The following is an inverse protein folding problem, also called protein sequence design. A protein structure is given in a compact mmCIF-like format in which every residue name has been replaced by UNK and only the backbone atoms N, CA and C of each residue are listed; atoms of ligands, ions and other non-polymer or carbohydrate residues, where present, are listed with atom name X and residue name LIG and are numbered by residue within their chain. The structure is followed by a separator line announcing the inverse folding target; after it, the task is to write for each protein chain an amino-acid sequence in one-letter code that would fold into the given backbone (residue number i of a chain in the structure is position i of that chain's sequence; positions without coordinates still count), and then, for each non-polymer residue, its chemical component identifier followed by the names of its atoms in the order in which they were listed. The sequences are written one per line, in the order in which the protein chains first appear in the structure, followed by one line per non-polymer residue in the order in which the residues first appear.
data_IF_201711176755
#
_entry.id   IF_201711176755
#
_cell.length_a   1.000
_cell.length_b   1.000
_cell.length_c   1.000
_cell.angle_alpha   90.00
_cell.angle_beta   90.00
_cell.angle_gamma   90.00
#
_symmetry.space_group_name_H-M   'P 1'
#
loop_
_entity.id
_entity.type
_entity.pdbx_description
1 polymer ?
#
# COMPACT_ATOMS: atom_id res chain seq x y z
N UNK A 1 40.16 2.30 14.73
CA UNK A 1 40.00 3.14 13.29
C UNK A 1 38.34 3.24 13.88
N UNK A 2 37.98 4.48 13.96
CA UNK A 2 36.61 4.89 14.08
C UNK A 2 35.80 3.93 12.91
N UNK A 3 34.75 3.23 13.57
CA UNK A 3 33.69 3.13 12.09
C UNK A 3 32.81 3.97 11.82
N UNK A 4 33.26 3.97 10.15
CA UNK A 4 32.85 5.39 9.21
C UNK A 4 31.06 4.78 9.46
N UNK A 5 30.39 5.94 10.16
CA UNK A 5 29.00 6.08 9.66
C UNK A 5 28.46 5.40 8.82
N UNK A 6 27.12 4.72 8.48
CA UNK A 6 27.04 3.99 7.36
C UNK A 6 26.29 5.56 6.53
N UNK A 7 26.43 5.83 5.32
CA UNK A 7 25.34 6.77 4.90
C UNK A 7 23.95 5.97 4.53
N UNK A 8 22.60 7.22 5.11
CA UNK A 8 21.86 6.60 5.02
C UNK A 8 20.46 7.83 3.82
N UNK A 9 19.37 7.24 3.47
CA UNK A 9 18.65 8.22 3.15
C UNK A 9 18.50 9.72 3.79
N UNK A 10 18.33 10.51 3.17
CA UNK A 10 18.36 11.94 3.67
C UNK A 10 17.32 12.16 4.68
N UNK A 11 16.12 11.42 4.73
CA UNK A 11 15.12 11.90 5.74
C UNK A 11 15.28 10.76 6.71
N UNK A 12 16.31 9.71 6.97
CA UNK A 12 16.68 9.17 8.41
C UNK A 12 17.22 9.77 9.09
N UNK A 13 17.10 10.92 10.27
CA UNK A 13 17.90 11.90 10.87
C UNK A 13 17.39 11.70 12.41
N UNK A 14 15.67 11.52 12.88
CA UNK A 14 15.45 10.69 13.90
C UNK A 14 16.24 10.04 14.43
N UNK A 15 16.45 9.56 16.14
CA UNK A 15 16.87 8.20 16.02
C UNK A 15 16.23 6.68 16.03
N UNK A 16 14.56 7.48 16.17
CA UNK A 16 13.95 6.36 15.79
C UNK A 16 13.53 6.34 14.53
N UNK A 17 13.75 7.33 13.41
CA UNK A 17 13.76 7.37 12.03
C UNK A 17 14.92 6.42 11.77
N UNK A 18 15.85 6.32 12.46
CA UNK A 18 17.17 5.71 11.71
C UNK A 18 16.70 4.06 11.74
N UNK A 19 16.17 3.73 13.08
CA UNK A 19 16.33 2.51 13.30
C UNK A 19 15.04 1.89 12.64
N UNK A 20 13.81 2.82 12.42
CA UNK A 20 12.97 2.59 11.21
C UNK A 20 13.13 2.51 9.52
N UNK A 21 14.07 3.05 9.06
CA UNK A 21 15.06 2.96 7.92
C UNK A 21 15.81 1.63 7.80
N UNK A 22 16.52 2.01 8.85
CA UNK A 22 17.89 0.21 8.64
C UNK A 22 17.10 -1.12 8.60
N UNK A 23 16.26 -1.09 9.56
CA UNK A 23 15.14 -2.48 10.05
C UNK A 23 14.13 -2.63 8.98
N UNK A 24 13.15 -1.74 8.74
CA UNK A 24 11.90 -1.85 7.93
C UNK A 24 11.63 -1.03 6.93
N UNK A 25 12.02 0.30 7.09
CA UNK A 25 11.91 0.61 5.39
C UNK A 25 12.29 -0.20 4.27
N UNK A 26 11.63 0.09 3.06
CA UNK A 26 12.02 -0.92 1.79
C UNK A 26 11.95 -2.20 1.43
N UNK A 27 12.40 -2.83 3.01
CA UNK A 27 12.30 -3.99 2.93
C UNK A 27 10.62 -5.26 2.74
N UNK A 28 10.64 -6.08 1.72
CA UNK A 28 9.33 -6.54 1.26
C UNK A 28 8.75 -7.37 2.19
N UNK A 29 7.78 -6.84 2.92
CA UNK A 29 6.48 -7.52 3.47
C UNK A 29 5.22 -8.32 2.74
N UNK A 30 5.33 -9.59 2.96
CA UNK A 30 4.43 -10.52 2.83
C UNK A 30 3.51 -11.01 3.01
N UNK A 31 3.30 -10.58 4.60
CA UNK A 31 2.31 -10.48 5.91
C UNK A 31 1.17 -9.86 5.77
N UNK A 32 -0.09 -10.05 5.41
CA UNK A 32 -1.28 -9.41 5.13
C UNK A 32 -1.50 -8.29 6.79
N UNK A 33 -1.42 -9.02 7.87
CA UNK A 33 -1.38 -8.65 8.97
C UNK A 33 -0.58 -6.91 9.68
N UNK A 34 0.79 -7.15 8.70
CA UNK A 34 1.91 -6.11 8.89
C UNK A 34 1.18 -5.03 7.44
N UNK A 35 1.13 -5.57 6.59
CA UNK A 35 0.46 -4.84 5.56
C UNK A 35 -0.58 -3.98 6.09
N UNK A 36 -1.70 -4.60 6.38
CA UNK A 36 -2.87 -3.39 7.19
C UNK A 36 -2.43 -2.41 8.32
N UNK A 37 -1.32 -3.01 8.66
CA UNK A 37 -1.03 -2.08 10.27
C UNK A 37 -0.18 -0.73 9.38
N UNK A 38 0.64 -1.01 8.36
CA UNK A 38 1.28 0.35 7.26
C UNK A 38 0.16 0.66 6.69
N UNK A 39 -0.72 0.36 6.26
CA UNK A 39 -1.26 1.01 4.96
C UNK A 39 -2.64 1.95 6.26
N UNK A 40 -3.08 1.86 7.09
CA UNK A 40 -3.65 2.40 8.41
C UNK A 40 -3.03 3.12 8.91
N UNK A 41 -1.57 3.13 9.07
CA UNK A 41 -0.92 4.26 9.61
C UNK A 41 0.00 5.16 8.54
N UNK A 42 -0.39 4.78 7.48
CA UNK A 42 0.18 5.59 6.25
C UNK A 42 -1.10 6.71 5.69
N UNK A 43 -2.34 6.32 6.30
CA UNK A 43 -3.32 7.09 6.24
C UNK A 43 -3.89 8.16 7.17
N UNK A 44 -3.35 6.96 8.66
CA UNK A 44 -3.29 8.08 9.48
C UNK A 44 -2.11 9.60 10.18
N UNK A 45 -0.91 9.04 8.69
CA UNK A 45 -0.06 10.43 8.46
C UNK A 45 -0.78 11.52 8.09
N UNK A 46 -1.96 11.65 7.10
CA UNK A 46 -2.61 12.55 6.01
C UNK A 46 -2.02 13.70 7.01
N UNK A 47 -1.63 14.90 6.94
CA UNK A 47 -1.38 16.50 7.42
C UNK A 47 -0.24 16.32 8.56
N UNK A 48 0.42 15.08 9.05
CA UNK A 48 1.36 14.99 9.71
C UNK A 48 2.81 14.36 9.22
N UNK A 49 3.95 14.53 10.18
CA UNK A 49 4.72 13.72 9.74
C UNK A 49 4.95 12.52 9.93
N UNK A 50 6.05 11.71 9.52
CA UNK A 50 5.84 10.30 9.99
C UNK A 50 6.64 9.97 11.09
N UNK A 51 7.59 10.47 11.21
CA UNK A 51 8.30 10.93 12.90
C UNK A 51 6.65 10.36 14.09
N UNK A 52 6.04 11.46 13.63
CA UNK A 52 4.95 11.45 14.97
C UNK A 52 3.99 10.16 14.56
N UNK A 53 3.66 9.70 13.59
CA UNK A 53 3.19 8.39 13.52
C UNK A 53 4.13 7.14 13.85
N UNK A 54 4.87 7.13 13.67
CA UNK A 54 6.38 6.53 14.73
C UNK A 54 6.44 6.26 15.92
N UNK A 55 6.00 7.35 16.33
CA UNK A 55 6.03 7.38 18.11
C UNK A 55 4.95 7.53 18.77
N UNK A 56 3.90 7.19 17.90
CA UNK A 56 2.49 6.58 18.44
C UNK A 56 2.46 5.24 17.83
N UNK A 57 3.24 4.46 17.59
CA UNK A 57 2.74 3.08 16.46
C UNK A 57 2.64 2.50 17.56
N UNK A 58 3.25 2.35 18.88
CA UNK A 58 3.17 1.26 19.71
C UNK A 58 1.37 1.24 20.77
N UNK A 59 1.00 2.95 20.81
CA UNK A 59 -0.17 3.13 21.02
C UNK A 59 -1.11 2.71 20.17
N UNK A 60 -0.81 3.17 18.67
CA UNK A 60 -1.91 2.50 17.54
C UNK A 60 -2.26 1.05 18.00
N UNK A 61 -0.84 0.57 18.03
CA UNK A 61 -0.88 -1.15 17.90
C UNK A 61 -1.61 -1.83 18.94
N UNK A 62 -2.14 -1.14 20.38
CA UNK A 62 -2.73 -1.19 21.19
C UNK A 62 -4.67 -1.30 21.06
N UNK A 63 -3.81 -0.04 20.94
CA UNK A 63 -5.48 0.38 20.21
C UNK A 63 -6.55 -0.17 19.32
N UNK A 64 -5.95 -0.89 18.51
CA UNK A 64 -6.26 -1.26 17.24
C UNK A 64 -6.47 -2.39 17.34
N UNK A 65 -6.27 -3.59 18.19
CA UNK A 65 -6.49 -5.12 18.53
C UNK A 65 -5.19 -5.80 18.14
N UNK A 66 -3.73 -4.94 18.15
CA UNK A 66 -2.60 -5.90 17.20
C UNK A 66 -3.05 -5.44 15.88
N UNK A 67 -3.90 -4.79 15.27
CA UNK A 67 -4.22 -4.20 13.85
C UNK A 67 -4.41 -5.46 13.14
N UNK A 68 -5.32 -6.06 14.19
CA UNK A 68 -5.86 -7.64 13.60
C UNK A 68 -7.06 -7.36 12.49
N UNK A 69 -7.05 -7.31 11.41
CA UNK A 69 -8.39 -7.02 10.73
C UNK A 69 -9.82 -7.06 10.77
N UNK A 70 -9.90 -8.42 11.30
CA UNK A 70 -11.06 -9.30 11.89
C UNK A 70 -11.45 -8.10 12.87
N UNK A 71 -10.73 -8.08 13.99
CA UNK A 71 -11.24 -6.84 15.48
C UNK A 71 -11.19 -5.68 15.00
N UNK A 72 -10.50 -4.92 14.15
CA UNK A 72 -10.71 -3.58 13.73
C UNK A 72 -12.00 -3.61 12.81
N UNK A 73 -12.66 -4.54 12.11
CA UNK A 73 -14.10 -4.54 11.26
C UNK A 73 -15.07 -4.59 12.55
N UNK A 74 -14.29 -4.56 13.32
CA UNK A 74 -16.07 -5.21 14.14
C UNK A 74 -15.66 -3.84 15.27
N UNK A 75 -15.42 -3.10 15.04
CA UNK A 75 -15.57 -2.12 16.31
C UNK A 75 -16.56 -0.87 15.66
N UNK A 76 -17.46 -0.34 17.08
CA UNK A 76 -18.63 -0.09 16.84
C UNK A 76 -18.68 1.12 17.35
N UNK A 77 -19.40 2.30 17.40
CA UNK A 77 -19.86 3.89 17.78
C UNK A 77 -18.82 3.88 19.36
N UNK A 78 -19.07 2.98 20.52
CA UNK A 78 -18.34 2.40 21.84
C UNK A 78 -16.64 2.47 21.02
N UNK A 79 -16.54 2.03 20.46
CA UNK A 79 -14.99 1.88 20.40
C UNK A 79 -14.63 3.11 19.78
N UNK A 80 -15.11 3.93 18.17
CA UNK A 80 -14.84 5.14 18.28
C UNK A 80 -14.69 6.03 19.01
N UNK A 81 -15.48 6.03 19.72
CA UNK A 81 -16.03 7.10 21.04
C UNK A 81 -14.73 7.09 21.72
N UNK A 82 -14.10 5.40 22.34
CA UNK A 82 -13.07 5.15 22.99
C UNK A 82 -11.56 5.71 22.48
N UNK A 83 -11.20 5.40 20.92
CA UNK A 83 -10.40 5.43 20.43
C UNK A 83 -10.55 7.39 20.12
N UNK A 84 -11.20 8.13 20.21
CA UNK A 84 -11.04 9.61 20.36
C UNK A 84 -10.76 10.07 21.29
N UNK A 85 -10.79 8.92 22.72
CA UNK A 85 -10.25 9.79 23.63
C UNK A 85 -8.92 9.37 23.93
N UNK A 86 -8.40 9.04 22.92
CA UNK A 86 -7.19 8.18 23.40
C UNK A 86 -5.88 8.82 22.87
N UNK A 87 -5.12 10.09 23.58
CA UNK A 87 -3.87 10.78 23.55
C UNK A 87 -2.83 10.15 22.72
N UNK A 88 -3.02 8.58 22.94
CA UNK A 88 -1.74 7.95 22.35
C UNK A 88 -1.79 7.92 20.45
N UNK A 89 -3.17 8.18 20.16
CA UNK A 89 -3.23 8.10 18.74
C UNK A 89 -3.43 9.62 18.38
N UNK A 90 -3.99 9.45 16.69
CA UNK A 90 -3.96 10.98 16.63
C UNK A 90 -6.26 10.76 16.48
N UNK A 91 -6.62 11.32 17.45
CA UNK A 91 -7.69 12.02 17.52
C UNK A 91 -9.02 12.64 16.61
N UNK A 92 -8.50 11.87 15.45
CA UNK A 92 -9.61 12.30 14.30
C UNK A 92 -10.36 11.25 13.74
N UNK A 93 -11.67 11.66 13.64
CA UNK A 93 -12.91 11.17 13.72
C UNK A 93 -12.91 10.46 12.32
N UNK A 94 -12.24 11.33 11.53
CA UNK A 94 -12.98 10.90 10.00
C UNK A 94 -11.83 9.38 9.90
N UNK A 95 -10.20 9.61 10.23
CA UNK A 95 -9.35 8.90 10.22
C UNK A 95 -9.77 7.28 10.88
N UNK A 96 -10.19 7.42 11.71
CA UNK A 96 -10.94 6.18 12.75
C UNK A 96 -11.86 5.25 11.95
N UNK A 97 -13.13 6.35 11.99
CA UNK A 97 -14.04 5.72 11.23
C UNK A 97 -13.22 5.19 9.67
N UNK A 98 -12.37 5.96 8.87
CA UNK A 98 -11.72 5.25 7.45
C UNK A 98 -10.96 3.63 8.26
N UNK A 99 -10.06 3.64 9.31
CA UNK A 99 -10.06 2.32 10.24
C UNK A 99 -10.92 1.64 9.53
N UNK A 100 -12.05 1.64 10.34
CA UNK A 100 -12.69 0.38 10.75
C UNK A 100 -13.21 0.13 8.45
N UNK A 101 -13.77 0.71 8.17
CA UNK A 101 -13.81 1.17 7.03
C UNK A 101 -13.26 0.04 5.75
N UNK A 102 -11.73 0.50 6.04
CA UNK A 102 -10.35 -0.24 5.77
C UNK A 102 -10.54 -1.48 6.37
N UNK A 103 -10.54 -2.05 7.10
CA UNK A 103 -10.84 -3.15 7.80
C UNK A 103 -11.49 -4.30 7.18
N UNK A 104 -12.77 -4.13 7.16
CA UNK A 104 -13.78 -4.73 6.10
C UNK A 104 -13.22 -4.61 5.14
N UNK A 105 -12.99 -3.98 3.70
CA UNK A 105 -12.09 -3.52 2.68
C UNK A 105 -11.15 -4.70 2.38
N UNK A 106 -10.38 -5.05 3.56
CA UNK A 106 -8.91 -5.38 3.86
C UNK A 106 -9.71 -6.75 3.37
N UNK A 107 -10.69 -7.42 4.51
CA UNK A 107 -11.12 -9.06 4.55
C UNK A 107 -11.65 -9.32 2.93
N UNK A 108 -12.37 -8.17 2.61
CA UNK A 108 -12.89 -8.66 1.20
C UNK A 108 -12.24 -8.91 0.29
N UNK A 109 -11.23 -7.92 0.13
CA UNK A 109 -9.65 -8.45 -0.58
C UNK A 109 -9.55 -9.36 -0.19
N UNK A 110 -8.59 -9.81 0.95
CA UNK A 110 -8.33 -11.08 1.23
C UNK A 110 -8.98 -12.38 0.56
N UNK A 111 -10.15 -12.11 0.76
CA UNK A 111 -10.98 -13.53 0.60
C UNK A 111 -11.01 -13.53 -1.26
N UNK A 112 -11.14 -12.44 -1.60
CA UNK A 112 -11.11 -12.07 -3.40
C UNK A 112 -9.79 -12.88 -3.92
N UNK A 113 -8.49 -12.10 -3.32
CA UNK A 113 -7.39 -12.49 -3.53
C UNK A 113 -6.84 -13.42 -3.14
N UNK A 114 -7.75 -14.32 -2.29
CA UNK A 114 -6.98 -15.16 -1.07
C UNK A 114 -5.67 -14.73 0.16
N UNK A 115 -5.23 -13.70 -0.19
CA UNK A 115 -4.60 -12.70 0.35
C UNK A 115 -4.02 -11.08 0.03
N UNK A 116 -4.25 -9.92 0.82
CA UNK A 116 -4.04 -9.08 0.78
C UNK A 116 -2.78 -8.81 0.05
N UNK A 117 -1.75 -9.51 0.67
CA UNK A 117 -0.47 -9.49 0.28
C UNK A 117 -0.12 -10.36 -1.01
N UNK A 118 -0.82 -11.32 -1.81
CA UNK A 118 -0.56 -11.26 -3.44
C UNK A 118 -1.87 -10.18 -4.09
N UNK A 119 -2.64 -9.32 -3.53
CA UNK A 119 -3.49 -8.61 -4.20
C UNK A 119 -2.56 -7.18 -4.58
N UNK A 120 -1.74 -6.71 -3.53
CA UNK A 120 -0.94 -5.69 -3.47
C UNK A 120 0.03 -6.09 -4.22
N UNK A 121 0.60 -7.06 -4.08
CA UNK A 121 2.12 -7.29 -5.05
C UNK A 121 2.16 -7.98 -6.23
N UNK A 122 0.72 -8.00 -6.85
CA UNK A 122 0.42 -8.54 -8.34
C UNK A 122 0.45 -7.16 -9.29
N UNK A 123 0.28 -5.67 -8.29
CA UNK A 123 0.57 -4.31 -8.98
C UNK A 123 2.26 -3.99 -9.30
N UNK A 124 3.32 -5.11 -8.92
CA UNK A 124 4.35 -4.78 -9.03
C UNK A 124 5.16 -6.32 -9.52
N UNK A 125 4.23 -7.02 -10.25
CA UNK A 125 4.59 -8.40 -10.78
C UNK A 125 4.81 -9.45 -9.90
N UNK A 126 4.85 -9.53 -8.50
CA UNK A 126 5.37 -10.12 -7.56
C UNK A 126 6.86 -10.09 -6.86
N UNK A 127 7.28 -9.00 -7.61
CA UNK A 127 8.91 -8.34 -7.27
C UNK A 127 8.71 -6.91 -7.07
N UNK A 128 9.69 -7.03 -6.18
CA UNK A 128 9.81 -5.63 -5.52
C UNK A 128 10.70 -4.32 -6.46
N UNK A 129 10.23 -3.35 -7.43
CA UNK A 129 10.03 -2.16 -8.12
C UNK A 129 11.85 -1.89 -7.47
N UNK A 130 12.91 -1.48 -8.49
CA UNK A 130 14.22 -0.94 -8.23
C UNK A 130 14.13 0.71 -8.69
N UNK A 131 13.88 1.41 -7.70
CA UNK A 131 13.89 2.86 -8.00
C UNK A 131 14.77 3.80 -8.52
N UNK A 132 15.85 3.13 -8.04
CA UNK A 132 17.79 3.63 -8.30
C UNK A 132 17.65 4.87 -8.63
N UNK A 133 16.80 5.55 -7.46
CA UNK A 133 17.00 7.42 -7.07
C UNK A 133 18.24 8.00 -7.01
N UNK A 134 18.43 8.97 -7.05
CA UNK A 134 20.81 9.36 -6.68
C UNK A 134 20.18 10.28 -5.32
N UNK A 135 18.89 10.89 -5.14
CA UNK A 135 18.67 11.85 -4.24
C UNK A 135 17.10 12.12 -3.85
N UNK A 136 17.39 13.38 -3.37
CA UNK A 136 15.51 13.62 -2.76
C UNK A 136 14.54 13.86 -3.78
N UNK A 137 15.81 14.56 -4.57
CA UNK A 137 15.25 15.42 -6.02
C UNK A 137 14.66 14.31 -7.31
N UNK A 138 14.58 13.10 -6.91
CA UNK A 138 14.43 12.27 -8.05
C UNK A 138 13.22 11.05 -7.41
N UNK A 139 12.82 11.24 -6.02
CA UNK A 139 12.02 10.49 -5.30
C UNK A 139 10.59 11.29 -5.57
N UNK A 140 9.79 10.89 -6.15
CA UNK A 140 8.22 11.61 -6.68
C UNK A 140 7.43 11.72 -5.51
N UNK A 141 6.48 12.50 -5.61
CA UNK A 141 5.54 12.49 -4.24
C UNK A 141 4.70 11.00 -4.27
N UNK A 142 4.26 10.74 -5.81
CA UNK A 142 3.49 9.21 -6.60
C UNK A 142 3.89 9.02 -7.65
N UNK A 143 3.42 8.02 -8.36
CA UNK A 143 3.95 7.30 -9.26
C UNK A 143 2.40 6.78 -10.33
N UNK A 144 2.55 6.53 -11.49
CA UNK A 144 1.37 5.83 -12.14
C UNK A 144 1.15 4.60 -11.36
N UNK A 145 1.52 3.76 -10.78
CA UNK A 145 1.20 2.55 -10.20
C UNK A 145 0.84 3.04 -8.57
N UNK A 146 1.05 4.14 -8.13
CA UNK A 146 0.03 4.48 -7.00
C UNK A 146 -0.70 5.35 -6.96
N UNK A 147 -0.95 5.66 -8.21
CA UNK A 147 -2.39 6.35 -8.98
C UNK A 147 -3.16 5.53 -9.33
N UNK A 148 -2.52 4.09 -9.94
CA UNK A 148 -3.55 2.78 -10.36
C UNK A 148 -3.79 2.28 -8.91
N UNK A 149 -2.95 1.87 -8.04
CA UNK A 149 -3.56 1.48 -6.35
C UNK A 149 -4.36 1.92 -5.53
N UNK A 150 -4.37 3.00 -5.89
CA UNK A 150 -4.85 4.21 -4.60
C UNK A 150 -6.23 4.45 -5.59
N UNK A 151 -6.52 4.33 -7.14
CA UNK A 151 -7.85 4.11 -7.82
C UNK A 151 -8.45 2.65 -7.52
N UNK A 152 -7.89 1.47 -7.36
CA UNK A 152 -8.31 0.40 -7.06
C UNK A 152 -8.84 0.12 -5.11
N UNK A 153 -7.68 0.65 -4.69
CA UNK A 153 -8.25 0.71 -3.49
C UNK A 153 -9.72 1.59 -3.37
N UNK A 154 -9.71 2.88 -3.94
CA UNK A 154 -11.01 3.50 -3.11
C UNK A 154 -12.12 2.76 -3.72
N UNK A 155 -12.09 2.53 -5.03
CA UNK A 155 -12.64 1.42 -5.72
C UNK A 155 -13.67 0.26 -4.45
N UNK A 156 -13.12 -0.26 -4.06
CA UNK A 156 -13.03 -1.41 -3.23
C UNK A 156 -13.60 -0.93 -1.75
N UNK A 157 -13.55 0.67 -1.54
CA UNK A 157 -14.53 1.04 -0.28
C UNK A 157 -13.05 1.34 0.30
N UNK A 158 -11.82 1.00 0.33
CA UNK A 158 -11.18 2.40 0.94
C UNK A 158 -10.85 3.80 1.06
N UNK A 159 -10.50 4.20 1.86
CA UNK A 159 -10.43 5.67 2.57
C UNK A 159 -8.68 5.91 3.40
N UNK A 160 -8.64 7.22 3.07
CA UNK A 160 -7.20 8.17 3.35
C UNK A 160 -6.20 7.22 2.36
N UNK A 161 -6.44 6.43 1.19
CA UNK A 161 -5.50 5.90 0.38
C UNK A 161 -5.31 6.42 -0.72
N UNK A 162 -5.24 7.89 -0.73
CA UNK A 162 -4.51 8.63 -2.05
C UNK A 162 -3.67 8.27 -2.99
N UNK A 163 -3.09 8.41 -4.23
CA UNK A 163 -1.84 8.02 -4.91
C UNK A 163 -0.40 8.30 -4.12
N UNK A 164 -0.21 9.72 -3.22
CA UNK A 164 0.73 9.72 -2.48
C UNK A 164 1.03 8.87 -0.96
N UNK A 165 -0.54 8.69 -0.61
CA UNK A 165 -0.43 7.90 0.47
C UNK A 165 -0.19 5.90 0.29
N UNK A 166 -0.32 6.08 -0.99
CA UNK A 166 -0.18 4.99 -1.52
C UNK A 166 1.38 4.58 -2.00
N UNK A 167 2.05 5.81 -2.50
CA UNK A 167 3.32 5.41 -2.74
C UNK A 167 4.14 5.30 -1.34
N UNK A 168 4.04 5.74 -0.30
CA UNK A 168 4.82 6.20 0.32
C UNK A 168 4.55 4.31 1.20
N UNK A 169 2.97 3.96 1.70
CA UNK A 169 2.77 2.29 1.36
C UNK A 169 4.06 1.78 0.31
N UNK A 170 3.83 2.00 -0.77
CA UNK A 170 4.38 0.96 -1.55
C UNK A 170 6.07 1.13 -1.20
N UNK A 171 6.40 2.04 -0.73
CA UNK A 171 7.87 2.34 -0.35
C UNK A 171 8.00 1.74 1.22
N UNK A 172 7.30 1.99 2.26
CA UNK A 172 7.53 1.46 3.23
C UNK A 172 7.15 0.04 3.45
N UNK A 173 6.78 -0.59 2.86
CA UNK A 173 6.31 -2.46 2.50
C UNK A 173 7.40 -3.29 1.74
N UNK A 174 8.20 -2.12 1.14
CA UNK A 174 8.61 -3.16 0.21
C UNK A 174 8.28 -3.72 -1.38
N UNK A 175 7.37 -2.94 -1.54
CA UNK A 175 6.58 -2.78 -3.24
C UNK A 175 7.50 -2.23 -4.14
N UNK A 176 7.71 -1.05 -3.76
CA UNK A 176 9.06 -0.24 -4.13
C UNK A 176 10.38 0.02 -3.07
N UNK A 177 11.68 -0.44 -4.01
CA UNK A 177 12.85 -0.17 -3.14
C UNK A 177 13.17 1.44 -3.87
N UNK A 178 13.00 2.70 -2.71
CA UNK A 178 13.24 3.49 -3.26
C UNK A 178 14.57 3.99 -2.29
N UNK A 179 15.43 3.63 -1.68
CA UNK A 179 16.95 3.34 -0.85
C UNK A 179 17.27 4.63 -1.86
N UNK A 180 18.01 5.66 -1.71
CA UNK A 180 18.67 6.41 -2.50
C UNK A 180 20.20 5.46 -2.47
N UNK A 181 20.62 5.48 -3.98
CA UNK A 181 21.70 4.44 -4.59
C UNK A 181 22.85 4.81 -3.52
N UNK A 182 23.42 5.63 -2.48
CA UNK A 182 23.89 6.12 -1.60
C UNK A 182 24.25 5.40 -0.36
N UNK A 183 22.93 4.92 -0.25
CA UNK A 183 22.38 4.53 1.00
C UNK A 183 22.76 3.33 1.51
N UNK A 184 23.60 2.85 2.57
CA UNK A 184 23.94 1.57 2.66
C UNK A 184 22.69 0.29 2.42
N UNK A 185 21.47 0.66 2.70
CA UNK A 185 20.57 -0.54 3.03
C UNK A 185 20.24 -0.79 1.30
N UNK A 186 20.18 -0.06 0.42
CA UNK A 186 19.64 -0.05 -1.19
C UNK A 186 20.25 -1.11 -1.94
N UNK A 187 21.66 -2.14 -1.50
CA UNK A 187 21.82 -3.25 -2.25
C UNK A 187 21.37 -4.28 -1.09
N UNK A 188 21.24 -4.27 0.24
CA UNK A 188 21.01 -5.05 0.86
C UNK A 188 19.39 -5.59 0.65
N UNK A 189 18.34 -4.43 0.24
CA UNK A 189 17.09 -4.54 -0.09
C UNK A 189 16.93 -4.92 -1.11
N UNK A 190 18.24 -4.32 -2.26
CA UNK A 190 17.69 -4.95 -3.70
C UNK A 190 17.35 -6.58 -3.54
N UNK A 191 18.78 -7.41 -2.80
CA UNK A 191 18.73 -8.62 -2.71
C UNK A 191 17.43 -9.10 -2.02
N UNK A 192 16.98 -8.76 -1.13
CA UNK A 192 16.14 -9.42 -0.37
C UNK A 192 14.71 -9.20 -1.22
N UNK A 193 14.52 -8.32 -2.38
CA UNK A 193 13.52 -8.26 -3.50
C UNK A 193 13.53 -9.31 -4.58
N UNK A 194 14.79 -10.06 -4.70
CA UNK A 194 14.85 -10.70 -5.69
C UNK A 194 14.74 -12.02 -5.19
N UNK A 195 15.10 -12.57 -3.66
CA UNK A 195 15.20 -14.36 -3.24
C UNK A 195 13.98 -14.96 -4.09
N UNK A 196 13.00 -14.74 -4.29
CA UNK A 196 11.73 -14.93 -4.73
C UNK A 196 11.22 -15.83 -5.41
N UNK A 197 11.79 -16.11 -6.56
CA UNK A 197 10.82 -16.96 -7.56
C UNK A 197 11.18 -18.38 -7.12
N UNK A 198 10.55 -19.02 -5.95
CA UNK A 198 10.64 -20.21 -6.53
C UNK A 198 9.29 -20.64 -7.48
N UNK A 199 9.64 -21.48 -7.94
CA UNK A 199 9.26 -22.18 -9.44
C UNK A 199 7.10 -22.46 -9.06
N UNK A 200 6.50 -21.77 -9.35
CA UNK A 200 5.00 -22.04 -9.77
C UNK A 200 4.13 -20.98 -10.68
N UNK A 201 3.72 -21.14 -11.91
CA UNK A 201 2.85 -20.15 -12.67
C UNK A 201 3.63 -19.02 -13.65
N UNK A 202 4.72 -19.48 -14.38
CA UNK A 202 4.84 -18.35 -16.10
C UNK A 202 3.39 -18.69 -16.93
N UNK A 203 2.13 -19.55 -16.08
CA UNK A 203 1.42 -19.56 -16.87
C UNK A 203 -0.14 -19.15 -16.50
N UNK A 204 -0.14 -17.85 -16.45
CA UNK A 204 -1.54 -17.26 -16.36
C UNK A 204 -1.25 -15.59 -16.57
N UNK A 205 -0.90 -15.26 -17.29
CA UNK A 205 -0.91 -13.86 -18.45
C UNK A 205 -1.76 -14.18 -19.41
N UNK A 206 -2.94 -14.46 -19.16
CA UNK A 206 -4.14 -14.12 -20.58
C UNK A 206 -5.25 -13.03 -20.33
N UNK A 207 -4.21 -11.92 -20.98
CA UNK A 207 -5.31 -10.52 -21.24
C UNK A 207 -6.79 -10.58 -21.54
N UNK A 208 -7.93 -10.40 -20.83
CA UNK A 208 -9.33 -10.70 -21.27
C UNK A 208 -9.48 -10.47 -22.58
N UNK A 209 -9.79 -10.86 -23.47
CA UNK A 209 -10.12 -10.71 -24.79
C UNK A 209 -10.99 -9.93 -25.01
N UNK A 210 -11.78 -8.74 -25.45
CA UNK A 210 -12.78 -7.51 -25.52
C UNK A 210 -13.87 -8.13 -26.37
N UNK A 211 -14.86 -8.60 -26.09
CA UNK A 211 -16.06 -8.98 -26.55
C UNK A 211 -16.44 -8.69 -27.95
N UNK A 212 -16.06 -9.44 -28.76
CA UNK A 212 -16.72 -8.86 -30.12
C UNK A 212 -18.28 -9.32 -30.23
N UNK A 213 -18.79 -8.19 -30.27
CA UNK A 213 -20.34 -7.82 -30.14
C UNK A 213 -21.18 -7.75 -32.01
N UNK A 214 -21.50 -9.02 -32.07
CA UNK A 214 -22.21 -9.19 -33.64
C UNK A 214 -23.57 -8.27 -33.45
N UNK A 215 -23.78 -7.98 -34.62
CA UNK A 215 -24.42 -7.62 -35.71
C UNK A 215 -25.55 -8.45 -35.87
N UNK A 216 -26.80 -8.09 -35.04
CA UNK A 216 -28.29 -8.87 -35.25
C UNK A 216 -28.47 -8.19 -37.25
N UNK A 217 -28.89 -9.21 -37.63
CA UNK A 217 -29.39 -9.11 -39.48
C UNK A 217 -30.94 -9.25 -39.00
N UNK A 218 -31.40 -8.03 -39.45
CA UNK A 218 -32.99 -8.55 -39.73
C UNK A 218 -33.34 -8.18 -40.63
N UNK A 219 -33.77 -8.67 -42.14
CA UNK A 219 -34.65 -8.51 -43.64
C UNK A 219 -36.02 -7.81 -43.29
N UNK A 220 -37.06 -7.46 -43.73
CA UNK A 220 -37.11 -7.06 -45.38
C UNK A 220 -38.78 -5.90 -45.13
N UNK A 221 -38.54 -5.30 -45.98
CA UNK A 221 -39.80 -4.89 -47.26
C UNK A 221 -39.44 -3.73 -47.50
N UNK A 222 -39.47 -3.01 -48.81
CA UNK A 222 -39.81 -3.45 -50.18
C UNK A 222 -41.16 -1.89 -50.00
N UNK A 223 -40.70 -0.89 -50.66
CA UNK A 223 -41.52 -0.39 -51.84
C UNK A 223 -41.00 1.30 -52.45
N UNK A 224 -41.09 1.56 -53.53
CA UNK A 224 -41.53 2.93 -54.21
C UNK A 224 -40.54 3.72 -54.46
N UNK A 225 -40.71 3.89 -55.93
CA UNK A 225 -40.07 5.29 -56.53
C UNK A 225 -40.96 6.33 -56.71
N UNK A 226 -40.87 7.45 -57.11
CA UNK A 226 -40.66 8.03 -58.04
C UNK A 226 -39.48 9.39 -57.86
N UNK A 227 -39.10 10.17 -58.65
CA UNK A 227 -38.71 9.96 -60.43
C UNK A 227 -37.50 10.64 -60.56
#
# INVERSE_FOLDING_TARGET
MPRTEPTRCFWARDPLDVVYHDREWGVPVREDRRLFEFLLLEGAQAGLSWITILKKRAAYRRAFGGFDPRKVARFDAGDVRRLLGDAGIVRNRAKIDAAVANARAFLAVAAEHGSFARYVWDFVGGRALQGRRRSRRDVPAETELSRALSKDLRRRGFRFVGPTICYAFMQAVGLVNDHTRDCFRYRAVTRLGQARRSSRSAAAMRRPRSASTRRPVTARAAAGQPK
#
